data_IF_301463326082
#
_entry.id   IF_301463326082
#
_cell.length_a   1.000
_cell.length_b   1.000
_cell.length_c   1.000
_cell.angle_alpha   90.00
_cell.angle_beta   90.00
_cell.angle_gamma   90.00
#
_symmetry.space_group_name_H-M   'P 1'
#
loop_
_entity.id
_entity.type
_entity.pdbx_description
1 polymer ?
#
# COMPACT_ATOMS: atom_id res chain seq x y z
N UNK A 1 -5.79 -11.84 -9.84
CA UNK A 1 -6.64 -10.95 -8.72
C UNK A 1 -7.98 -10.63 -9.11
N UNK A 2 -9.24 -10.31 -8.19
CA UNK A 2 -10.11 -10.63 -8.94
C UNK A 2 -10.14 -9.25 -9.55
N UNK A 3 -10.76 -9.04 -10.60
CA UNK A 3 -11.22 -7.77 -11.72
C UNK A 3 -12.46 -6.96 -10.81
N UNK A 4 -12.66 -7.49 -10.02
CA UNK A 4 -14.28 -7.25 -9.85
C UNK A 4 -14.44 -6.86 -8.37
N UNK A 5 -15.00 -6.17 -7.57
CA UNK A 5 -15.14 -5.16 -6.31
C UNK A 5 -16.58 -5.63 -5.50
N UNK A 6 -15.70 -6.26 -4.21
CA UNK A 6 -16.53 -7.26 -3.60
C UNK A 6 -17.64 -6.36 -2.93
N UNK A 7 -17.54 -4.92 -2.83
CA UNK A 7 -19.07 -4.16 -2.41
C UNK A 7 -19.68 -4.19 -3.45
N UNK A 8 -19.68 -4.07 -4.69
CA UNK A 8 -20.61 -3.15 -5.73
C UNK A 8 -20.27 -4.23 -7.05
N UNK A 9 -19.37 -5.45 -6.94
CA UNK A 9 -19.29 -5.78 -8.19
C UNK A 9 -18.77 -5.10 -9.37
N UNK A 10 -18.45 -3.98 -9.14
CA UNK A 10 -18.02 -3.11 -10.36
C UNK A 10 -16.81 -3.39 -10.89
N UNK A 11 -15.56 -2.66 -11.67
CA UNK A 11 -14.45 -2.73 -11.98
C UNK A 11 -13.37 -2.73 -10.99
N UNK A 12 -12.46 -2.55 -10.84
CA UNK A 12 -11.20 -2.66 -10.00
C UNK A 12 -9.75 -1.95 -10.94
N UNK A 13 -9.38 -0.63 -10.97
CA UNK A 13 -8.39 -0.76 -11.71
C UNK A 13 -7.16 -0.82 -10.23
N UNK A 14 -6.13 -1.39 -11.16
CA UNK A 14 -4.46 -1.77 -10.08
C UNK A 14 -4.07 -0.41 -10.15
N UNK A 15 -3.46 -0.10 -9.04
CA UNK A 15 -2.40 0.85 -8.92
C UNK A 15 -1.38 0.76 -8.37
N UNK A 16 0.28 0.64 -8.13
CA UNK A 16 1.14 0.92 -7.74
C UNK A 16 1.78 1.93 -7.25
N UNK A 17 1.93 1.31 -5.45
CA UNK A 17 3.29 2.65 -4.66
C UNK A 17 4.44 1.76 -4.75
N UNK A 18 5.04 2.27 -5.21
CA UNK A 18 6.32 2.20 -4.75
C UNK A 18 7.44 1.97 -3.40
N UNK A 19 7.29 1.59 -2.95
CA UNK A 19 7.42 1.94 -1.43
C UNK A 19 9.04 2.74 -0.98
N UNK A 20 9.61 2.34 -1.65
CA UNK A 20 11.25 2.68 -2.09
C UNK A 20 11.16 3.87 -3.11
N UNK A 21 10.09 4.53 -3.49
CA UNK A 21 10.17 6.22 -4.12
C UNK A 21 9.57 6.50 -3.21
N UNK A 22 8.83 6.24 -2.22
CA UNK A 22 8.09 7.06 -1.26
C UNK A 22 8.95 7.33 -0.01
N UNK A 23 9.27 8.61 0.08
CA UNK A 23 10.12 9.13 1.68
C UNK A 23 9.99 7.98 2.90
N UNK A 24 11.03 7.55 3.99
CA UNK A 24 10.80 7.11 4.83
C UNK A 24 9.65 7.68 5.78
N UNK A 25 9.75 8.77 6.09
CA UNK A 25 8.89 9.23 6.82
C UNK A 25 7.13 8.86 6.26
N UNK A 26 6.99 9.26 5.10
CA UNK A 26 5.68 8.35 4.80
C UNK A 26 5.41 7.06 4.59
N UNK A 27 6.15 6.45 4.31
CA UNK A 27 6.58 5.14 4.80
C UNK A 27 5.83 4.15 5.70
N UNK A 28 7.05 4.98 7.01
CA UNK A 28 6.86 4.82 8.32
C UNK A 28 5.54 5.66 8.98
N UNK A 29 4.94 6.43 8.65
CA UNK A 29 3.54 7.24 9.05
C UNK A 29 2.41 6.26 8.37
N UNK A 30 2.62 5.64 7.02
CA UNK A 30 1.08 5.18 6.88
C UNK A 30 1.21 3.59 6.79
N UNK A 31 2.28 3.01 7.01
CA UNK A 31 2.49 1.47 7.59
C UNK A 31 3.75 1.17 8.76
N UNK A 32 3.02 1.50 10.45
CA UNK A 32 3.76 1.38 11.38
C UNK A 32 4.80 -0.21 11.45
N UNK A 33 4.69 -1.27 10.72
CA UNK A 33 4.99 -2.31 10.25
C UNK A 33 6.06 -2.16 9.74
N UNK A 34 6.43 -1.14 8.61
CA UNK A 34 7.50 -0.76 8.08
C UNK A 34 8.77 -0.06 9.28
N UNK A 35 7.88 0.30 10.43
CA UNK A 35 8.65 0.75 11.25
C UNK A 35 10.06 -0.23 12.23
N UNK A 36 11.51 0.39 12.11
CA UNK A 36 12.17 -0.16 13.02
C UNK A 36 13.02 0.79 13.30
N UNK A 37 13.26 0.30 15.12
CA UNK A 37 14.13 1.27 15.73
C UNK A 37 15.68 0.94 14.81
N UNK A 38 16.22 2.01 14.87
CA UNK A 38 17.93 2.10 14.42
C UNK A 38 18.51 2.97 15.20
N UNK A 39 19.57 2.76 15.55
CA UNK A 39 20.70 3.39 16.11
C UNK A 39 20.30 4.82 16.30
N UNK A 40 20.13 5.74 14.45
CA UNK A 40 20.10 7.36 13.94
C UNK A 40 18.88 7.13 13.79
N UNK A 41 17.70 6.16 14.65
CA UNK A 41 16.20 6.71 14.89
C UNK A 41 15.34 5.89 14.35
N UNK A 42 14.43 6.22 13.15
CA UNK A 42 13.40 5.71 12.54
C UNK A 42 13.83 5.19 10.98
N UNK A 43 14.03 3.69 10.88
CA UNK A 43 14.19 3.01 9.64
C UNK A 43 13.26 2.01 8.87
N UNK A 44 13.71 2.11 7.52
CA UNK A 44 12.78 1.39 7.05
C UNK A 44 12.92 0.07 6.83
N UNK A 45 12.31 -1.09 7.69
CA UNK A 45 12.69 -2.92 7.26
C UNK A 45 11.64 -3.24 6.12
N UNK A 46 12.35 -3.80 5.24
CA UNK A 46 12.02 -4.81 4.21
C UNK A 46 10.86 -4.00 3.88
N UNK A 47 11.22 -3.11 3.08
CA UNK A 47 10.30 -2.09 1.84
C UNK A 47 9.54 -3.14 1.30
N UNK A 48 8.21 -3.69 1.42
CA UNK A 48 7.48 -4.75 0.21
C UNK A 48 6.88 -3.50 -0.73
N UNK A 49 6.60 -3.94 -1.93
CA UNK A 49 5.88 -3.50 -2.88
C UNK A 49 4.35 -3.66 -2.60
N UNK A 50 3.81 -2.30 -2.45
CA UNK A 50 2.05 -2.34 -2.40
C UNK A 50 1.53 -2.18 -3.56
N UNK A 51 0.75 -3.13 -3.69
CA UNK A 51 -0.40 -3.25 -4.74
C UNK A 51 -1.63 -2.99 -4.75
N UNK A 52 -2.21 -1.43 -4.96
CA UNK A 52 -3.42 -1.22 -4.34
C UNK A 52 -4.73 -1.20 -5.65
N UNK A 53 -5.57 -1.60 -5.04
CA UNK A 53 -6.97 -1.98 -6.67
C UNK A 53 -8.06 -1.09 -6.18
N UNK A 54 -8.38 0.22 -6.84
CA UNK A 54 -9.52 0.57 -6.85
C UNK A 54 -10.33 0.66 -7.42
N UNK A 55 -12.03 0.57 -7.14
CA UNK A 55 -13.30 0.03 -7.63
C UNK A 55 -13.30 1.80 -7.97
N UNK A 56 -13.89 1.70 -9.25
CA UNK A 56 -13.97 2.90 -10.57
C UNK A 56 -15.28 3.56 -9.68
N UNK A 57 -16.37 2.38 -9.74
CA UNK A 57 -17.95 2.89 -9.12
C UNK A 57 -18.02 3.50 -8.02
N UNK A 58 -17.38 2.70 -7.29
CA UNK A 58 -18.03 2.77 -5.83
C UNK A 58 -16.65 3.51 -4.65
N UNK A 59 -15.46 3.69 -5.15
CA UNK A 59 -14.62 4.03 -4.47
C UNK A 59 -13.87 3.03 -3.45
N UNK A 60 -14.36 1.85 -2.91
CA UNK A 60 -13.76 1.41 -2.67
C UNK A 60 -12.55 0.30 -2.98
N UNK A 61 -11.48 0.45 -1.74
CA UNK A 61 -9.60 0.21 -2.08
C UNK A 61 -9.65 -0.84 -0.80
N UNK A 62 -8.47 -1.60 -1.22
CA UNK A 62 -7.62 -2.63 -1.05
C UNK A 62 -6.22 -2.70 -1.37
N UNK A 63 -5.84 -3.03 -0.84
CA UNK A 63 -3.91 -2.72 -0.58
C UNK A 63 -3.71 -3.70 -0.29
N UNK A 64 -2.57 -4.77 -0.88
CA UNK A 64 -1.86 -5.89 -0.64
C UNK A 64 -0.58 -5.64 -1.03
N UNK A 65 0.61 -5.58 0.08
CA UNK A 65 1.84 -5.80 0.58
C UNK A 65 2.56 -6.71 -0.24
N UNK A 66 3.40 -7.01 -1.13
CA UNK A 66 4.05 -8.81 -1.72
C UNK A 66 5.36 -8.72 -0.89
#
# INVERSE_FOLDING_TARGET
>A
MPNKCPKCGGEMEEGRVDALKVTPTILTAYNRWYKEKSFMGISVKDPKEIKVYRCKSCGFLESYAK
#
